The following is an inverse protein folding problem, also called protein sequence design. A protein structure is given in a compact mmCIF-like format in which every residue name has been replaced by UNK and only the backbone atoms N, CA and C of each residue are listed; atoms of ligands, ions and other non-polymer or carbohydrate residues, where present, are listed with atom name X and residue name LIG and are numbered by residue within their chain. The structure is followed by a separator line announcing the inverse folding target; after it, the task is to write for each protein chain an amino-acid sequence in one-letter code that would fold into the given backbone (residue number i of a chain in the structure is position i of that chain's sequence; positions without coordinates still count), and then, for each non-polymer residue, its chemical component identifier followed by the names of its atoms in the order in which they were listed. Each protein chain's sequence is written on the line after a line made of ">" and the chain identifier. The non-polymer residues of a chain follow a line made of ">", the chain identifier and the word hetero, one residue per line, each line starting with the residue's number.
data_IF_960683411385
#
_entry.id   IF_960683411385
#
_cell.length_a   1.000
_cell.length_b   1.000
_cell.length_c   1.000
_cell.angle_alpha   90.00
_cell.angle_beta   90.00
_cell.angle_gamma   90.00
#
_symmetry.space_group_name_H-M   'P 1'
#
loop_
_entity.id
_entity.type
_entity.pdbx_description
1 polymer ?
#
# COMPACT_ATOMS: atom_id res chain seq x y z
N UNK A 1 17.45 11.53 -0.15
CA UNK A 1 17.51 10.33 -0.46
C UNK A 1 16.34 9.98 -0.71
N UNK A 2 16.73 9.16 -1.85
CA UNK A 2 15.26 9.17 -2.59
C UNK A 2 14.44 7.60 -1.72
N UNK A 3 13.52 8.29 -1.94
CA UNK A 3 12.45 7.01 -1.02
C UNK A 3 11.33 6.31 -1.85
N UNK A 4 11.92 5.41 -2.18
CA UNK A 4 11.17 4.41 -3.50
C UNK A 4 10.24 4.26 -2.75
N UNK A 5 9.58 3.41 -2.99
CA UNK A 5 8.41 2.67 -2.67
C UNK A 5 9.03 1.04 -2.59
N UNK A 6 8.52 0.65 -1.37
CA UNK A 6 9.09 -0.53 -0.61
C UNK A 6 7.89 -1.16 0.18
N UNK A 7 7.87 -2.90 0.06
CA UNK A 7 7.14 -3.44 1.40
C UNK A 7 8.32 -4.35 1.79
N UNK A 8 8.04 -4.21 2.91
CA UNK A 8 9.21 -5.09 3.97
C UNK A 8 8.15 -5.96 5.08
N UNK A 9 8.63 -7.41 4.78
CA UNK A 9 7.77 -8.22 5.68
C UNK A 9 8.91 -8.20 6.71
N UNK A 10 8.31 -8.46 8.31
CA UNK A 10 9.00 -8.76 9.03
C UNK A 10 8.08 -10.11 10.28
N UNK A 11 8.84 -10.63 10.98
CA UNK A 11 8.13 -11.54 11.82
C UNK A 11 8.94 -11.61 13.39
N UNK A 12 7.76 -11.24 14.12
CA UNK A 12 8.25 -11.02 15.48
C UNK A 12 8.58 -12.21 16.07
N UNK A 13 9.78 -12.89 16.44
CA UNK A 13 10.30 -14.19 16.38
C UNK A 13 9.73 -15.13 17.83
N UNK A 14 9.70 -13.86 18.87
CA UNK A 14 9.48 -14.59 20.12
C UNK A 14 7.61 -14.50 20.05
N UNK A 15 6.71 -14.09 19.38
CA UNK A 15 5.24 -14.18 19.36
C UNK A 15 4.77 -14.69 17.67
N UNK A 16 3.93 -14.94 18.04
CA UNK A 16 2.96 -15.80 16.71
C UNK A 16 2.86 -14.89 15.63
N UNK A 17 3.13 -13.34 15.53
CA UNK A 17 2.42 -12.34 15.00
C UNK A 17 3.52 -12.13 13.85
N UNK A 18 3.12 -11.57 12.69
CA UNK A 18 3.97 -10.76 11.33
C UNK A 18 3.76 -9.71 11.36
N UNK A 19 4.69 -8.91 10.51
CA UNK A 19 4.31 -7.59 10.44
C UNK A 19 4.73 -7.07 9.43
N UNK A 20 4.02 -6.24 8.63
CA UNK A 20 4.09 -5.71 7.19
C UNK A 20 4.21 -3.77 7.30
N UNK A 21 5.08 -3.61 6.63
CA UNK A 21 5.57 -1.91 6.57
C UNK A 21 5.71 -1.88 5.20
N UNK A 22 4.94 -0.76 4.40
CA UNK A 22 4.78 -0.26 3.06
C UNK A 22 5.33 1.12 2.91
N UNK A 23 6.03 1.57 2.17
CA UNK A 23 5.55 3.03 1.35
C UNK A 23 5.59 3.25 0.21
N UNK A 24 4.24 4.22 -0.62
CA UNK A 24 3.95 3.80 -2.08
C UNK A 24 4.07 5.61 -2.09
N UNK A 25 5.36 5.89 -2.34
CA UNK A 25 4.77 7.66 -2.31
C UNK A 25 4.93 7.94 -3.53
N UNK A 26 5.95 7.57 -4.40
CA UNK A 26 6.24 7.19 -5.87
C UNK A 26 4.71 7.10 -6.63
N UNK A 27 4.40 5.68 -6.63
CA UNK A 27 3.52 5.19 -6.34
C UNK A 27 1.68 6.25 -6.06
N UNK A 28 1.94 6.36 -5.29
CA UNK A 28 0.34 7.57 -4.87
C UNK A 28 0.78 8.64 -5.54
N UNK A 29 1.62 9.46 -5.93
CA UNK A 29 2.32 10.89 -6.44
C UNK A 29 1.55 10.22 -7.92
N UNK A 30 2.14 9.16 -8.67
CA UNK A 30 1.44 8.74 -9.81
C UNK A 30 0.21 8.71 -10.19
N UNK A 31 -0.75 8.08 -9.37
CA UNK A 31 -2.27 7.95 -9.56
C UNK A 31 -3.02 9.26 -9.36
N UNK A 32 -2.53 10.52 -8.71
CA UNK A 32 -2.78 11.62 -8.72
C UNK A 32 -2.64 12.42 -9.64
N UNK A 33 -1.37 12.49 -10.39
CA UNK A 33 -0.61 13.34 -11.44
C UNK A 33 -1.61 13.48 -12.70
N UNK A 34 -2.34 12.31 -12.69
CA UNK A 34 -3.86 12.70 -13.78
C UNK A 34 -4.78 13.21 -13.74
N UNK A 35 -4.99 13.09 -12.79
CA UNK A 35 -6.51 13.48 -12.20
C UNK A 35 -6.56 14.97 -10.96
N UNK A 36 -7.27 16.36 -11.18
CA UNK A 36 -7.42 16.92 -9.78
C UNK A 36 -8.37 16.52 -9.14
N UNK A 37 -7.98 15.77 -8.17
CA UNK A 37 -9.08 15.17 -6.88
C UNK A 37 -8.94 16.47 -5.93
N UNK A 38 -10.09 16.57 -5.58
CA UNK A 38 -10.16 17.39 -3.85
C UNK A 38 -9.31 16.30 -2.66
N UNK A 39 -8.73 17.30 -2.15
CA UNK A 39 -8.14 16.67 -0.86
C UNK A 39 -8.26 15.65 -0.29
N UNK A 40 -9.75 15.31 0.08
CA UNK A 40 -10.59 13.80 1.20
C UNK A 40 -10.69 12.69 -0.11
N UNK A 41 -10.45 13.53 -1.58
CA UNK A 41 -10.59 11.87 -2.39
C UNK A 41 -9.03 11.59 -2.14
N UNK A 42 -8.27 12.09 -2.70
CA UNK A 42 -6.32 11.69 -3.00
C UNK A 42 -6.31 11.52 -1.13
N UNK A 43 -6.69 11.70 -0.03
CA UNK A 43 -6.41 10.75 1.06
C UNK A 43 -7.14 9.35 1.06
N UNK A 44 -8.55 9.48 0.68
CA UNK A 44 -8.95 8.08 0.53
C UNK A 44 -8.30 7.04 -0.49
N UNK A 45 -7.99 7.55 -1.49
CA UNK A 45 -7.00 6.79 -2.39
C UNK A 45 -5.68 6.30 -2.02
N UNK A 46 -4.88 7.23 -1.23
CA UNK A 46 -4.04 6.82 -0.39
C UNK A 46 -3.90 5.65 0.58
N UNK A 47 -5.19 5.74 1.26
CA UNK A 47 -5.65 5.10 2.44
C UNK A 47 -6.20 3.47 1.76
N UNK A 48 -6.61 3.76 0.24
CA UNK A 48 -6.53 2.51 -0.28
C UNK A 48 -5.64 1.75 -0.61
N UNK A 49 -4.94 3.01 -1.22
CA UNK A 49 -3.36 2.48 -1.97
C UNK A 49 -2.58 1.37 -0.64
N UNK A 50 -2.58 1.71 0.32
CA UNK A 50 -1.51 1.65 1.15
C UNK A 50 -2.39 -0.01 1.47
N UNK A 51 -3.77 0.20 2.35
CA UNK A 51 -4.67 -1.03 2.41
C UNK A 51 -4.54 -2.47 1.52
N UNK A 52 -5.00 -1.99 0.04
CA UNK A 52 -4.25 -2.73 -1.05
C UNK A 52 -2.95 -3.14 -0.90
N UNK A 53 -2.29 -2.80 -1.01
CA UNK A 53 -0.98 -3.00 -1.04
C UNK A 53 -0.23 -3.89 0.65
N UNK A 54 -1.17 -4.24 1.34
CA UNK A 54 -0.76 -4.83 2.77
C UNK A 54 -1.75 -6.09 2.30
N UNK A 55 -3.14 -5.89 2.24
CA UNK A 55 -3.50 -7.12 1.41
C UNK A 55 -3.33 -7.87 0.52
N UNK A 56 -2.52 -7.16 -0.22
CA UNK A 56 -1.74 -8.28 -1.69
C UNK A 56 -0.71 -9.26 -1.18
N UNK A 57 -0.29 -8.59 0.02
CA UNK A 57 1.02 -9.13 0.69
C UNK A 57 0.62 -10.40 1.51
N UNK A 58 -0.45 -10.69 1.74
CA UNK A 58 -0.64 -12.06 3.01
C UNK A 58 -1.20 -12.53 1.78
N UNK A 59 -2.01 -12.32 0.60
CA UNK A 59 -2.31 -13.93 -0.83
C UNK A 59 -1.30 -14.66 -0.55
N UNK A 60 -1.37 -15.86 -0.71
CA UNK A 60 -1.04 -17.02 -0.21
C UNK A 60 -0.73 -17.71 -2.36
N UNK A 61 -1.34 -17.09 -3.25
CA UNK A 61 -1.28 -17.20 -4.60
C UNK A 61 -0.85 -15.99 -5.65
N UNK A 62 -0.42 -16.58 -6.71
CA UNK A 62 0.01 -15.32 -7.60
C UNK A 62 -1.70 -14.94 -8.25
N UNK A 63 -1.58 -13.70 -8.22
CA UNK A 63 -3.59 -12.96 -8.57
C UNK A 63 -3.25 -11.60 -8.42
N UNK A 64 -4.43 -11.49 -8.91
CA UNK A 64 -4.63 -9.72 -8.61
C UNK A 64 -5.83 -9.57 -8.10
N UNK A 65 -5.93 -8.46 -7.15
CA UNK A 65 -7.06 -8.43 -5.89
C UNK A 65 -7.31 -6.31 -6.20
N UNK A 66 -8.53 -6.56 -6.11
CA UNK A 66 -9.43 -5.06 -6.42
C UNK A 66 -9.55 -4.72 -5.18
N UNK A 67 -9.59 -3.60 -4.15
CA UNK A 67 -10.37 -2.89 -3.39
C UNK A 67 -11.12 -1.67 -3.49
N UNK A 68 -12.26 -1.87 -3.16
CA UNK A 68 -13.34 -0.64 -3.48
C UNK A 68 -14.47 -0.11 -2.67
N UNK A 69 -15.18 1.17 -2.84
CA UNK A 69 -15.57 1.44 -1.99
C UNK A 69 -16.74 2.15 -2.53
#
# INVERSE_FOLDING_TARGET
>A
MSKKDALSRFLFEKSAVRGELVTVTETYQSILENHHYPEPVQHLLGDLLVATSLLTATLKFDGDITVQL
#
